data_IF_308857637572
#
_entry.id   IF_308857637572
#
_cell.length_a   1.000
_cell.length_b   1.000
_cell.length_c   1.000
_cell.angle_alpha   90.00
_cell.angle_beta   90.00
_cell.angle_gamma   90.00
#
_symmetry.space_group_name_H-M   'P 1'
#
loop_
_entity.id
_entity.type
_entity.pdbx_description
1 polymer ?
#
# COMPACT_ATOMS: atom_id res chain seq x y z
N UNK A 1 6.08 -23.59 -11.39
CA UNK A 1 4.40 -22.54 -11.89
C UNK A 1 4.83 -21.99 -12.34
N UNK A 2 4.05 -21.98 -13.30
CA UNK A 2 4.26 -20.55 -14.76
C UNK A 2 2.92 -21.00 -15.42
N UNK A 3 2.25 -19.75 -15.45
CA UNK A 3 0.42 -20.12 -16.09
C UNK A 3 0.95 -18.15 -16.62
N UNK A 4 0.38 -18.09 -18.29
CA UNK A 4 0.20 -16.89 -18.59
C UNK A 4 -0.81 -16.15 -18.50
N UNK A 5 -0.41 -14.94 -18.12
CA UNK A 5 -1.10 -13.74 -17.43
C UNK A 5 -0.98 -13.73 -15.70
N UNK A 6 -0.51 -14.86 -15.19
CA UNK A 6 -0.21 -14.74 -13.64
C UNK A 6 1.29 -14.82 -13.07
N UNK A 7 2.09 -13.47 -13.46
CA UNK A 7 3.47 -14.28 -13.02
C UNK A 7 3.52 -14.22 -11.57
N UNK A 8 4.12 -15.34 -10.93
CA UNK A 8 4.38 -15.90 -9.62
C UNK A 8 4.85 -14.35 -9.04
N UNK A 9 5.08 -14.03 -7.66
CA UNK A 9 5.87 -13.25 -6.99
C UNK A 9 7.10 -14.44 -6.25
N UNK A 10 8.48 -13.72 -6.81
CA UNK A 10 9.09 -14.74 -6.05
C UNK A 10 9.49 -14.16 -5.03
N UNK A 11 9.54 -15.05 -3.72
CA UNK A 11 9.44 -14.84 -2.44
C UNK A 11 10.36 -15.42 -1.68
N UNK A 12 10.89 -15.28 -1.20
CA UNK A 12 12.42 -15.69 -0.48
C UNK A 12 12.59 -15.83 0.85
N UNK A 13 12.45 -16.79 1.53
CA UNK A 13 12.79 -17.23 3.09
C UNK A 13 13.89 -16.66 3.45
N UNK A 14 13.78 -15.37 4.20
CA UNK A 14 15.21 -14.97 4.71
C UNK A 14 15.23 -16.01 6.46
N UNK A 15 14.89 -16.46 6.43
CA UNK A 15 14.77 -17.48 7.87
C UNK A 15 16.32 -18.46 8.13
N UNK A 16 16.83 -18.12 8.78
CA UNK A 16 18.26 -18.49 8.78
C UNK A 16 19.37 -17.82 7.92
N UNK A 17 19.21 -16.88 7.39
CA UNK A 17 19.83 -16.18 6.44
C UNK A 17 20.73 -14.83 7.36
N UNK A 18 22.20 -14.85 6.69
CA UNK A 18 23.14 -14.04 7.56
C UNK A 18 22.28 -12.37 7.73
N UNK A 19 21.61 -12.18 7.26
CA UNK A 19 20.61 -10.88 6.88
C UNK A 19 19.61 -10.46 7.89
N UNK A 20 19.06 -11.53 8.19
CA UNK A 20 17.40 -11.50 9.04
C UNK A 20 17.50 -10.94 9.96
N UNK A 21 18.43 -11.66 11.15
CA UNK A 21 18.54 -10.61 12.58
C UNK A 21 18.85 -9.09 12.31
N UNK A 22 20.02 -8.88 11.41
CA UNK A 22 20.21 -7.42 11.11
C UNK A 22 18.82 -6.48 10.34
N UNK A 23 18.20 -7.41 9.31
CA UNK A 23 16.67 -6.62 8.87
C UNK A 23 15.44 -6.24 9.84
N UNK A 24 15.62 -7.95 11.32
CA UNK A 24 14.59 -7.28 12.30
C UNK A 24 14.85 -6.55 12.97
N UNK A 25 16.32 -6.54 13.27
CA UNK A 25 16.66 -5.06 14.13
C UNK A 25 16.66 -3.41 13.36
N UNK A 26 16.57 -3.45 11.96
CA UNK A 26 16.50 -2.87 11.07
C UNK A 26 15.17 -2.04 11.42
N UNK A 27 14.11 -2.92 11.06
CA UNK A 27 12.70 -2.93 10.69
C UNK A 27 12.38 -2.37 12.23
N UNK A 28 12.20 -2.99 13.83
CA UNK A 28 12.07 -2.34 14.50
C UNK A 28 12.40 -0.92 14.87
N UNK A 29 13.37 -0.23 13.88
CA UNK A 29 13.46 0.99 14.24
C UNK A 29 12.96 2.12 13.07
N UNK A 30 12.58 1.35 12.05
CA UNK A 30 11.86 2.27 10.75
C UNK A 30 10.46 1.72 10.56
N UNK A 31 9.64 0.86 11.31
CA UNK A 31 8.59 0.47 11.11
C UNK A 31 7.50 1.46 11.73
N UNK A 32 7.56 2.13 12.48
CA UNK A 32 6.69 2.97 13.36
C UNK A 32 6.79 4.78 12.70
N UNK A 33 8.05 4.78 11.83
CA UNK A 33 8.00 6.11 10.92
C UNK A 33 7.19 6.33 9.96
N UNK A 34 6.70 5.15 9.28
CA UNK A 34 5.16 4.72 8.66
C UNK A 34 4.40 5.50 8.69
N UNK A 35 3.85 5.45 10.26
CA UNK A 35 2.40 5.82 10.81
C UNK A 35 2.29 7.30 10.55
N UNK A 36 4.00 8.00 10.54
CA UNK A 36 3.92 9.68 10.00
C UNK A 36 3.51 10.09 8.59
N UNK A 37 3.58 9.21 7.83
CA UNK A 37 3.24 9.47 6.15
C UNK A 37 1.89 9.84 6.08
N UNK A 38 1.28 11.53 5.49
CA UNK A 38 0.47 11.36 5.50
C UNK A 38 -1.22 10.46 4.37
N UNK A 39 -0.48 10.27 3.89
CA UNK A 39 -0.64 9.44 2.78
C UNK A 39 -0.94 7.31 2.50
N UNK A 40 0.23 7.62 4.01
CA UNK A 40 0.40 6.01 4.24
C UNK A 40 -0.34 5.58 5.64
N UNK A 41 -0.95 6.72 6.83
CA UNK A 41 -0.80 6.35 7.84
C UNK A 41 -2.30 5.68 8.17
N UNK A 42 -2.82 5.13 7.06
CA UNK A 42 -3.98 3.75 7.09
C UNK A 42 -3.57 2.78 6.66
N UNK A 43 -2.43 2.09 7.34
CA UNK A 43 -1.68 1.05 7.03
C UNK A 43 -2.28 -0.15 7.71
N UNK A 44 -3.45 0.37 8.65
CA UNK A 44 -4.63 -0.77 9.13
C UNK A 44 -5.94 -0.99 8.17
N UNK A 45 -6.46 -2.19 7.65
CA UNK A 45 -7.52 -2.35 6.67
C UNK A 45 -8.77 -1.47 7.81
N UNK A 46 -8.66 -2.32 9.09
CA UNK A 46 -9.98 -0.82 9.62
C UNK A 46 -9.93 0.77 9.82
N UNK A 47 -8.87 1.00 9.26
CA UNK A 47 -8.64 3.03 9.36
C UNK A 47 -9.20 2.76 7.51
N UNK A 48 -8.60 2.34 7.08
CA UNK A 48 -9.09 2.48 5.61
C UNK A 48 -10.67 2.30 5.35
N UNK A 49 -11.54 1.13 5.96
CA UNK A 49 -12.59 1.12 6.09
C UNK A 49 -13.67 1.54 6.95
N UNK A 50 -13.27 2.49 8.08
CA UNK A 50 -13.72 3.39 8.75
C UNK A 50 -13.86 4.69 8.05
N UNK A 51 -12.88 5.50 7.37
CA UNK A 51 -12.66 6.16 6.57
C UNK A 51 -13.53 6.03 4.91
N UNK A 52 -13.56 5.09 4.86
CA UNK A 52 -14.55 5.24 3.51
C UNK A 52 -16.27 5.12 4.10
N UNK A 53 -16.36 4.84 5.19
CA UNK A 53 -17.83 4.90 5.62
C UNK A 53 -18.08 6.04 6.41
N UNK A 54 -17.10 6.76 6.68
CA UNK A 54 -17.64 8.14 6.97
C UNK A 54 -17.20 9.44 5.74
N UNK A 55 -17.06 8.97 4.68
CA UNK A 55 -17.09 9.61 3.75
C UNK A 55 -18.72 9.67 3.28
N UNK A 56 -18.93 10.95 3.38
CA UNK A 56 -19.89 12.08 2.79
C UNK A 56 -19.58 12.81 1.82
N UNK A 57 -20.27 12.19 0.41
CA UNK A 57 -19.56 13.24 -0.95
C UNK A 57 -20.59 14.52 -0.86
N UNK A 58 -20.32 15.74 -0.59
CA UNK A 58 -21.45 16.41 -0.71
C UNK A 58 -21.55 16.66 -2.31
N UNK A 59 -22.87 16.00 -3.03
CA UNK A 59 -23.13 16.49 -4.01
C UNK A 59 -24.12 17.60 -4.14
N UNK A 60 -23.28 18.60 -4.63
CA UNK A 60 -23.37 19.48 -5.38
C UNK A 60 -23.61 19.33 -6.63
N UNK A 61 -24.54 19.69 -7.78
CA UNK A 61 -25.18 18.81 -9.01
C UNK A 61 -23.83 19.11 -10.03
N UNK A 62 -23.03 19.33 -10.01
CA UNK A 62 -22.03 19.92 -10.50
C UNK A 62 -20.78 19.20 -10.52
N UNK A 63 -20.42 18.11 -9.48
CA UNK A 63 -19.16 17.43 -9.45
C UNK A 63 -19.12 16.35 -10.02
N UNK A 64 -18.37 15.60 -10.86
CA UNK A 64 -18.67 14.59 -11.33
C UNK A 64 -17.16 13.75 -10.74
N UNK A 65 -17.96 12.80 -10.02
CA UNK A 65 -16.62 11.52 -9.40
C UNK A 65 -16.18 11.06 -10.11
N UNK A 66 -14.82 10.16 -10.08
CA UNK A 66 -14.53 9.22 -10.87
C UNK A 66 -13.83 8.12 -9.39
N UNK A 67 -14.23 6.98 -9.59
CA UNK A 67 -13.09 6.02 -8.58
C UNK A 67 -12.19 5.80 -9.51
N UNK A 68 -11.31 5.91 -8.92
CA UNK A 68 -10.06 5.09 -9.94
C UNK A 68 -9.00 4.04 -8.41
N UNK A 69 -8.83 2.94 -9.28
CA UNK A 69 -7.64 2.33 -8.27
C UNK A 69 -6.39 2.27 -9.08
N UNK A 70 -5.03 2.26 -8.47
CA UNK A 70 -4.01 2.45 -9.03
C UNK A 70 -3.03 1.02 -8.28
N UNK A 71 -2.02 0.29 -8.93
CA UNK A 71 -1.37 -0.67 -8.37
C UNK A 71 0.43 -0.52 -9.24
N UNK A 72 1.06 -0.15 -7.75
CA UNK A 72 2.70 -0.32 -8.48
C UNK A 72 3.06 -1.31 -8.53
N UNK A 73 3.51 -1.27 -9.99
CA UNK A 73 4.12 -2.59 -10.50
C UNK A 73 5.14 -3.40 -10.18
N UNK A 74 5.49 -4.66 -9.40
CA UNK A 74 6.09 -5.09 -9.04
C UNK A 74 6.82 -4.27 -8.07
N UNK A 75 6.41 -3.81 -6.88
CA UNK A 75 7.20 -2.35 -6.11
C UNK A 75 8.61 -3.01 -5.89
N UNK A 76 8.51 -4.22 -4.92
CA UNK A 76 9.27 -4.55 -3.62
C UNK A 76 11.06 -4.47 -4.65
N UNK A 77 10.83 -5.29 -5.94
CA UNK A 77 11.77 -5.74 -6.69
C UNK A 77 12.07 -4.35 -7.77
N UNK A 78 11.53 -3.35 -7.95
CA UNK A 78 11.70 -2.30 -8.62
C UNK A 78 12.19 -0.87 -7.88
N UNK A 79 12.41 -1.19 -6.37
CA UNK A 79 12.87 0.42 -5.27
C UNK A 79 14.45 0.58 -5.78
N UNK A 80 15.12 1.38 -6.60
CA UNK A 80 16.79 2.00 -6.32
C UNK A 80 16.75 1.24 -5.03
N UNK A 81 17.78 1.04 -4.66
CA UNK A 81 18.76 1.16 -3.38
C UNK A 81 18.61 2.25 -2.74
N UNK A 82 19.31 3.35 -3.70
CA UNK A 82 19.90 4.20 -3.25
C UNK A 82 19.01 5.27 -2.85
N UNK A 83 17.89 5.46 -3.90
CA UNK A 83 15.99 6.22 -3.39
C UNK A 83 15.73 6.07 -2.11
N UNK A 84 15.68 4.36 -1.96
CA UNK A 84 14.98 3.78 -0.82
C UNK A 84 15.46 4.04 0.79
N UNK A 85 16.97 3.97 0.44
CA UNK A 85 18.02 4.41 1.95
C UNK A 85 17.86 5.64 1.95
N UNK A 86 17.66 6.71 1.06
CA UNK A 86 17.74 8.01 1.35
C UNK A 86 16.30 8.30 2.07
N UNK A 87 15.32 8.14 1.36
CA UNK A 87 13.96 7.95 1.76
C UNK A 87 13.56 7.58 3.17
N UNK A 88 14.10 6.24 3.73
CA UNK A 88 14.63 5.88 5.08
C UNK A 88 15.14 6.79 5.96
N UNK A 89 16.32 7.32 5.46
CA UNK A 89 17.33 8.01 6.18
C UNK A 89 16.94 9.73 6.31
N UNK A 90 15.66 10.65 4.93
CA UNK A 90 15.19 11.40 5.46
C UNK A 90 13.91 11.87 6.54
N UNK A 91 13.25 10.15 6.82
CA UNK A 91 12.44 9.61 7.64
C UNK A 91 12.58 9.86 8.92
N UNK A 92 14.54 8.90 9.38
CA UNK A 92 14.81 8.86 10.21
C UNK A 92 14.73 10.29 10.91
N UNK A 93 15.42 11.54 10.43
CA UNK A 93 15.92 12.39 10.59
C UNK A 93 14.85 13.18 11.13
N UNK A 94 13.45 13.25 10.18
CA UNK A 94 12.46 13.97 10.22
C UNK A 94 11.70 13.43 11.84
N UNK A 95 11.59 12.39 11.81
CA UNK A 95 10.30 11.48 12.68
C UNK A 95 11.36 10.84 13.97
N UNK A 96 12.41 10.71 14.36
CA UNK A 96 13.03 10.23 15.02
C UNK A 96 14.28 11.13 16.21
N UNK A 97 13.64 10.98 17.75
CA UNK A 97 14.44 12.21 18.33
C UNK A 97 15.62 12.49 18.17
N UNK A 98 16.07 13.28 18.52
CA UNK A 98 17.82 13.85 18.02
C UNK A 98 18.71 12.95 18.82
N UNK A 99 18.04 12.09 19.75
CA UNK A 99 19.24 11.43 21.10
C UNK A 99 19.11 9.97 20.90
N UNK A 100 18.08 9.60 20.02
CA UNK A 100 17.87 8.10 19.74
C UNK A 100 18.72 7.55 19.08
N UNK A 101 19.57 6.36 19.83
CA UNK A 101 20.57 5.25 19.14
C UNK A 101 19.26 3.87 19.02
N UNK A 102 20.22 3.45 17.85
CA UNK A 102 21.36 3.76 16.45
C UNK A 102 20.85 5.22 15.73
N UNK A 103 22.68 6.01 15.21
CA UNK A 103 22.09 7.03 14.89
C UNK A 103 21.72 6.17 13.27
N UNK A 104 21.03 7.45 12.42
CA UNK A 104 20.49 7.05 11.16
C UNK A 104 21.45 6.96 10.07
N UNK A 105 22.46 7.21 10.31
CA UNK A 105 24.01 6.77 9.07
C UNK A 105 24.35 5.42 9.78
N UNK A 106 24.13 4.80 10.68
CA UNK A 106 24.00 3.32 11.01
C UNK A 106 23.35 2.56 10.22
N UNK A 107 22.08 2.90 10.88
CA UNK A 107 20.93 2.37 10.01
C UNK A 107 20.64 2.50 8.48
N UNK A 108 21.30 3.19 7.76
CA UNK A 108 21.33 3.51 6.53
C UNK A 108 22.49 2.25 6.21
N UNK A 109 23.28 1.99 6.74
CA UNK A 109 24.75 0.96 6.45
C UNK A 109 24.05 -0.46 6.64
N UNK A 110 23.31 -0.53 7.65
CA UNK A 110 22.68 -2.04 7.95
C UNK A 110 21.51 -2.24 6.60
N UNK A 111 20.66 -1.40 6.32
CA UNK A 111 20.26 -0.86 5.12
C UNK A 111 20.57 -1.85 4.04
N UNK A 112 21.69 -0.57 3.77
CA UNK A 112 22.59 -0.87 2.51
C UNK A 112 22.78 -2.63 2.58
N UNK A 113 23.37 -3.00 3.30
CA UNK A 113 23.67 -4.47 3.69
C UNK A 113 23.10 -5.69 3.44
N UNK A 114 21.85 -5.04 3.89
CA UNK A 114 20.76 -6.35 3.36
C UNK A 114 20.23 -6.14 2.23
N UNK A 115 19.98 -5.10 1.26
CA UNK A 115 19.86 -4.92 0.54
C UNK A 115 20.87 -5.56 -0.95
N UNK A 116 22.36 -5.77 -0.42
CA UNK A 116 23.21 -5.64 -0.93
C UNK A 116 24.04 -7.15 -0.52
N UNK A 117 23.60 -8.22 0.22
CA UNK A 117 23.87 -9.28 0.87
C UNK A 117 22.79 -10.01 0.26
N UNK A 118 22.00 -9.73 0.27
CA UNK A 118 20.47 -10.42 0.14
C UNK A 118 20.58 -11.75 -1.65
N UNK A 119 20.94 -13.19 -0.25
CA UNK A 119 21.16 -14.28 -2.27
C UNK A 119 19.84 -15.25 -1.80
N UNK A 120 19.79 -15.53 -3.21
CA UNK A 120 18.76 -16.60 -2.86
C UNK A 120 19.30 -17.95 -3.75
N UNK A 121 18.82 -19.04 -2.91
CA UNK A 121 19.16 -20.11 -3.83
C UNK A 121 18.09 -20.24 -4.51
N UNK A 122 18.29 -21.03 -5.57
CA UNK A 122 16.82 -21.47 -6.38
C UNK A 122 17.79 -22.63 -7.32
N UNK A 123 17.12 -23.89 -7.09
CA UNK A 123 17.65 -25.05 -7.02
C UNK A 123 19.26 -25.19 -6.94
N UNK A 124 20.39 -25.49 -7.56
CA UNK A 124 21.41 -25.67 -7.34
C UNK A 124 22.61 -24.53 -7.68
N UNK A 125 21.37 -23.42 -7.77
CA UNK A 125 22.23 -21.78 -8.59
C UNK A 125 21.62 -21.11 -7.03
N UNK A 126 23.33 -20.13 -7.13
CA UNK A 126 23.29 -18.96 -5.96
C UNK A 126 23.00 -17.57 -7.04
N UNK A 127 21.92 -16.94 -6.27
CA UNK A 127 21.75 -15.77 -7.31
C UNK A 127 22.02 -14.89 -6.26
N UNK A 128 22.32 -13.67 -6.61
CA UNK A 128 22.36 -12.47 -5.87
C UNK A 128 21.18 -11.35 -6.01
N UNK A 129 20.60 -10.88 -5.67
CA UNK A 129 19.78 -9.84 -5.97
C UNK A 129 20.27 -8.29 -5.82
N UNK A 130 20.67 -7.97 -7.44
CA UNK A 130 21.34 -6.65 -7.38
C UNK A 130 20.64 -5.25 -7.45
N UNK A 131 18.56 -5.44 -7.42
CA UNK A 131 18.03 -4.55 -7.28
C UNK A 131 16.74 -4.75 -6.69
N UNK A 132 15.94 -3.39 -6.24
CA UNK A 132 15.05 -3.54 -5.15
C UNK A 132 15.34 -4.61 -4.04
N UNK A 133 14.58 -4.76 -3.51
CA UNK A 133 14.48 -5.76 -2.05
C UNK A 133 13.60 -6.69 -2.03
N UNK A 134 14.07 -7.75 -1.39
CA UNK A 134 13.65 -9.13 -1.22
C UNK A 134 11.84 -9.23 -0.71
N UNK A 135 11.15 -9.70 -1.42
CA UNK A 135 9.87 -10.34 -0.49
C UNK A 135 10.26 -11.36 0.44
N UNK A 136 10.19 -10.87 1.54
CA UNK A 136 10.59 -11.69 2.61
C UNK A 136 11.33 -11.59 4.10
N UNK A 137 12.21 -10.58 3.61
CA UNK A 137 13.14 -9.62 4.71
C UNK A 137 12.09 -9.38 5.51
N UNK A 138 12.72 -9.01 6.41
CA UNK A 138 11.95 -8.21 7.83
C UNK A 138 11.32 -7.17 7.49
N UNK A 139 12.42 -6.20 7.20
CA UNK A 139 12.46 -4.53 7.02
C UNK A 139 11.39 -4.62 5.42
N UNK A 140 11.70 -5.31 4.71
CA UNK A 140 11.35 -5.01 3.32
C UNK A 140 9.52 -3.99 3.27
N UNK A 141 8.72 -4.62 3.85
CA UNK A 141 7.32 -3.40 4.03
C UNK A 141 7.34 -2.13 4.80
N UNK A 142 8.38 -1.82 5.78
CA UNK A 142 8.25 -0.66 6.18
C UNK A 142 9.41 0.46 4.90
N UNK A 143 10.45 -0.26 4.68
CA UNK A 143 11.45 0.14 3.90
C UNK A 143 10.71 0.39 2.27
N UNK A 144 9.76 -0.03 1.71
CA UNK A 144 9.01 0.21 0.63
C UNK A 144 7.98 1.50 1.09
N UNK A 145 7.36 1.28 1.96
CA UNK A 145 6.23 2.63 2.52
C UNK A 145 7.16 3.64 3.08
N UNK A 146 8.35 3.81 3.19
CA UNK A 146 8.87 5.14 3.81
C UNK A 146 9.25 4.99 2.12
N UNK A 147 9.47 4.77 1.03
CA UNK A 147 10.40 4.93 -0.21
C UNK A 147 8.56 5.44 -1.02
N UNK A 148 7.40 4.84 -0.80
CA UNK A 148 6.52 4.97 -2.07
C UNK A 148 5.48 6.61 -0.88
N UNK A 149 5.90 6.53 0.47
CA UNK A 149 5.63 8.15 1.03
C UNK A 149 6.56 8.81 0.62
N UNK A 150 7.48 8.96 0.24
CA UNK A 150 8.72 10.23 -0.11
C UNK A 150 8.21 10.68 -1.84
N UNK A 151 8.10 9.28 -2.64
CA UNK A 151 7.63 9.47 -3.97
C UNK A 151 6.47 10.06 -4.08
N UNK A 152 5.45 9.17 -3.63
CA UNK A 152 4.02 10.00 -3.84
C UNK A 152 3.58 11.26 -3.45
N UNK A 153 4.52 11.93 -2.26
CA UNK A 153 4.64 13.26 -1.34
C UNK A 153 4.88 14.39 -3.02
N UNK A 154 6.61 13.76 -3.41
CA UNK A 154 6.80 14.55 -4.92
C UNK A 154 5.86 14.41 -5.92
N UNK A 155 5.45 13.06 -6.31
CA UNK A 155 4.16 12.71 -7.60
C UNK A 155 2.73 14.03 -7.60
N UNK A 156 2.30 13.63 -6.75
CA UNK A 156 1.19 14.32 -5.81
C UNK A 156 1.54 16.13 -5.67
N UNK A 157 2.55 16.61 -5.18
CA UNK A 157 2.98 18.11 -5.18
C UNK A 157 3.15 18.21 -6.60
N UNK A 158 3.68 17.53 -7.80
CA UNK A 158 3.69 18.43 -8.87
C UNK A 158 2.66 18.26 -9.78
N UNK A 159 1.76 17.46 -9.55
CA UNK A 159 0.39 17.33 -10.07
C UNK A 159 -0.36 19.06 -10.10
N UNK A 160 -1.24 19.60 -11.16
CA UNK A 160 -1.42 20.73 -11.07
C UNK A 160 -3.17 20.33 -9.81
N UNK A 161 -3.20 19.63 -10.25
CA UNK A 161 -4.84 18.80 -9.86
C UNK A 161 -4.31 17.66 -8.75
N UNK A 162 -5.26 17.80 -7.53
CA UNK A 162 -4.83 17.19 -6.71
C UNK A 162 -6.34 16.00 -6.31
N UNK A 163 -6.16 14.90 -6.30
CA UNK A 163 -6.80 13.73 -5.46
C UNK A 163 -8.06 14.11 -4.42
N UNK A 164 -9.37 14.22 -4.16
CA UNK A 164 -9.84 14.71 -3.33
C UNK A 164 -9.71 13.37 -2.14
N UNK A 165 -9.50 11.85 -2.39
CA UNK A 165 -8.72 10.74 -1.42
C UNK A 165 -8.09 10.27 -2.44
N UNK A 166 -6.83 9.98 -1.34
CA UNK A 166 -5.64 9.06 -1.72
C UNK A 166 -5.57 8.39 -0.34
N UNK A 167 -5.81 6.60 -0.86
CA UNK A 167 -4.97 6.13 -0.15
C UNK A 167 -4.50 5.06 -0.55
N UNK A 168 -3.49 4.69 0.50
CA UNK A 168 -2.78 3.53 -0.29
C UNK A 168 -2.65 2.72 0.72
N UNK A 169 -2.34 1.35 0.50
CA UNK A 169 -2.08 -0.06 1.10
C UNK A 169 -0.69 -0.69 0.23
N UNK A 170 0.30 -0.76 0.99
CA UNK A 170 1.19 -1.45 0.41
C UNK A 170 1.35 -0.79 -1.33
N UNK A 171 1.29 -1.88 -2.15
CA UNK A 171 1.46 -1.43 -4.08
C UNK A 171 -0.23 -0.32 -4.20
N UNK A 172 -1.10 -1.41 -3.41
CA UNK A 172 -2.41 -1.16 -3.91
C UNK A 172 -3.41 0.43 -3.17
N UNK A 173 -3.47 1.46 -4.67
CA UNK A 173 -3.94 2.88 -4.21
C UNK A 173 -5.27 2.98 -4.38
N UNK A 174 -6.50 3.42 -3.94
CA UNK A 174 -7.13 4.04 -3.99
C UNK A 174 -7.77 5.34 -4.36
N UNK A 175 -8.09 6.07 -5.22
CA UNK A 175 -8.31 7.96 -5.23
C UNK A 175 -9.53 7.78 -5.35
N UNK A 176 -9.90 8.84 -5.41
CA UNK A 176 -11.34 9.74 -5.53
C UNK A 176 -10.91 11.17 -6.42
N UNK A 177 -11.30 10.96 -7.68
CA UNK A 177 -11.19 12.01 -8.63
C UNK A 177 -12.28 12.98 -8.81
N UNK A 178 -12.08 14.50 -9.13
CA UNK A 178 -13.28 15.63 -9.27
C UNK A 178 -13.06 16.76 -10.24
N UNK A 179 -11.98 15.92 -10.92
CA UNK A 179 -11.47 17.48 -11.83
C UNK A 179 -11.83 16.92 -13.04
N UNK A 180 -12.80 15.85 -13.50
CA UNK A 180 -13.27 15.43 -14.88
C UNK A 180 -12.30 14.46 -15.14
N UNK A 181 -13.01 13.74 -16.51
CA UNK A 181 -11.95 12.59 -17.02
C UNK A 181 -10.91 12.82 -17.20
N UNK A 182 -10.41 14.07 -18.64
CA UNK A 182 -9.26 14.51 -19.13
C UNK A 182 -8.18 14.74 -18.28
N UNK A 183 -8.94 15.47 -17.12
CA UNK A 183 -7.56 15.94 -16.32
C UNK A 183 -7.11 14.55 -15.20
N UNK A 184 -7.91 13.65 -15.51
CA UNK A 184 -7.74 12.54 -14.30
C UNK A 184 -6.84 11.45 -15.29
N UNK A 185 -7.26 10.93 -16.76
CA UNK A 185 -6.00 10.54 -17.76
C UNK A 185 -4.73 11.64 -17.42
N UNK A 186 -4.66 12.63 -17.26
CA UNK A 186 -3.17 13.33 -17.54
C UNK A 186 -2.58 13.48 -16.17
N UNK A 187 -3.33 12.54 -15.33
CA UNK A 187 -2.77 12.78 -13.87
C UNK A 187 -2.46 11.24 -13.82
N UNK A 188 -3.02 10.42 -14.44
CA UNK A 188 -2.48 9.27 -14.64
C UNK A 188 -1.53 8.97 -15.34
N UNK A 189 -1.58 9.04 -16.41
CA UNK A 189 -0.60 9.43 -17.41
C UNK A 189 0.82 9.96 -16.68
N UNK A 190 0.99 10.80 -16.14
CA UNK A 190 2.01 11.41 -14.98
C UNK A 190 2.53 10.87 -14.08
N UNK A 191 1.46 10.14 -13.58
CA UNK A 191 2.16 9.11 -12.48
C UNK A 191 2.60 7.63 -12.43
N UNK A 192 2.32 7.01 -14.34
CA UNK A 192 2.97 6.52 -14.80
C UNK A 192 4.36 6.74 -14.87
N UNK A 193 4.47 8.07 -15.54
CA UNK A 193 6.03 8.18 -16.20
C UNK A 193 6.43 9.25 -14.62
N UNK A 194 6.12 9.44 -13.55
CA UNK A 194 6.75 10.02 -12.75
C UNK A 194 8.07 9.06 -12.38
N UNK A 195 8.14 8.16 -12.30
CA UNK A 195 9.66 7.41 -11.87
C UNK A 195 10.51 6.29 -12.84
N UNK A 196 11.16 6.21 -12.93
CA UNK A 196 11.87 5.51 -14.48
C UNK A 196 11.95 4.28 -13.90
N UNK A 197 11.78 2.88 -12.73
CA UNK A 197 11.62 1.81 -12.53
C UNK A 197 9.67 1.99 -11.84
N UNK A 198 9.79 2.96 -11.42
CA UNK A 198 8.46 2.94 -10.49
C UNK A 198 7.06 2.98 -11.41
N UNK A 199 6.15 1.94 -11.51
CA UNK A 199 5.16 1.92 -12.94
C UNK A 199 3.79 2.01 -12.16
N UNK A 200 2.86 2.45 -12.67
CA UNK A 200 1.57 2.35 -12.23
C UNK A 200 0.44 1.84 -12.85
N UNK A 201 -0.18 0.84 -13.03
CA UNK A 201 -1.64 0.28 -13.58
C UNK A 201 -2.63 1.48 -12.64
N UNK A 202 -3.61 1.43 -13.57
CA UNK A 202 -4.81 1.95 -13.13
C UNK A 202 -6.07 1.36 -13.86
N UNK A 203 -7.28 0.99 -12.63
CA UNK A 203 -8.71 1.05 -13.45
C UNK A 203 -9.60 2.20 -12.90
N UNK A 204 -10.12 2.52 -13.54
CA UNK A 204 -11.39 3.72 -13.90
C UNK A 204 -13.14 3.22 -13.29
N UNK A 205 -13.85 3.46 -12.37
CA UNK A 205 -14.97 3.40 -12.95
C UNK A 205 -15.60 4.63 -12.12
N UNK A 206 -17.00 5.20 -13.21
CA UNK A 206 -18.16 6.08 -11.68
C UNK A 206 -18.84 5.54 -11.23
N UNK A 207 -18.78 4.21 -10.88
CA UNK A 207 -19.87 3.75 -9.69
C UNK A 207 -19.27 2.86 -8.87
N UNK A 208 -18.70 2.26 -9.31
CA UNK A 208 -18.20 0.99 -8.33
C UNK A 208 -16.71 0.24 -8.98
N UNK A 209 -15.97 0.08 -8.09
CA UNK A 209 -14.37 -0.16 -7.95
C UNK A 209 -14.37 -1.16 -7.43
N UNK A 210 -13.67 -2.55 -7.26
CA UNK A 210 -13.27 -3.90 -6.23
C UNK A 210 -11.62 -3.10 -5.69
N UNK A 211 -11.28 -3.01 -4.20
CA UNK A 211 -9.97 -2.39 -3.76
C UNK A 211 -10.29 -3.35 -2.32
N UNK A 212 -9.21 -4.52 -2.52
CA UNK A 212 -8.31 -5.64 -1.51
C UNK A 212 -9.82 -5.92 -0.79
N UNK A 213 -10.59 -6.75 -2.01
CA UNK A 213 -11.72 -7.74 -1.37
C UNK A 213 -13.10 -6.83 -0.89
N UNK A 214 -12.93 -5.56 -1.06
CA UNK A 214 -14.47 -5.31 -1.27
C UNK A 214 -14.64 -4.55 -2.61
N UNK A 215 -15.96 -4.31 -2.92
CA UNK A 215 -16.59 -3.41 -3.88
C UNK A 215 -17.08 -2.07 -3.15
N UNK A 216 -16.76 -1.23 -3.76
CA UNK A 216 -16.79 0.46 -3.51
C UNK A 216 -17.99 0.75 -4.41
N UNK A 217 -18.92 1.18 -4.13
CA UNK A 217 -20.11 1.60 -4.97
C UNK A 217 -20.09 3.09 -4.58
N UNK A 218 -20.43 3.73 -5.51
CA UNK A 218 -21.00 5.65 -4.96
C UNK A 218 -22.50 5.47 -5.36
N UNK A 219 -23.07 5.25 -4.19
CA UNK A 219 -24.32 5.85 -4.39
C UNK A 219 -25.11 7.02 -3.42
N UNK A 220 -25.76 7.87 -4.53
CA UNK A 220 -26.14 9.47 -3.59
C UNK A 220 -25.54 9.70 -3.02
N UNK A 221 -24.37 9.83 -3.49
CA UNK A 221 -23.27 11.17 -2.77
C UNK A 221 -22.40 10.38 -1.58
N UNK A 222 -22.85 8.50 -1.52
CA UNK A 222 -22.22 8.10 -0.30
C UNK A 222 -21.44 6.96 -0.66
N UNK A 223 -20.31 6.46 0.14
CA UNK A 223 -19.79 5.39 -0.31
C UNK A 223 -20.11 4.15 0.04
N UNK A 224 -20.68 2.83 -0.69
CA UNK A 224 -21.09 2.21 0.02
C UNK A 224 -19.93 0.80 0.00
N UNK A 225 -19.94 -0.62 0.69
CA UNK A 225 -18.82 -0.98 0.75
C UNK A 225 -19.56 -2.86 0.70
N UNK A 226 -19.24 -3.57 0.01
CA UNK A 226 -19.63 -4.84 -0.04
C UNK A 226 -18.63 -6.03 -0.05
N UNK A 227 -18.94 -6.90 0.52
CA UNK A 227 -17.54 -8.27 0.67
C UNK A 227 -17.47 -8.28 -1.26
N UNK A 228 -16.11 -8.55 -1.43
CA UNK A 228 -16.08 -8.92 -3.10
C UNK A 228 -14.88 -10.24 -3.29
N UNK A 229 -15.41 -11.23 -3.43
CA UNK A 229 -14.14 -12.07 -3.78
C UNK A 229 -14.84 -12.53 -5.45
N UNK A 230 -13.57 -11.80 -6.06
CA UNK A 230 -13.23 -11.91 -7.79
C UNK A 230 -13.60 -13.74 -7.70
N UNK A 231 -14.19 -14.01 -8.72
CA UNK A 231 -14.46 -15.66 -8.67
C UNK A 231 -13.29 -16.35 -9.70
N UNK A 232 -12.30 -15.62 -9.05
CA UNK A 232 -10.87 -16.71 -9.12
C UNK A 232 -10.30 -16.93 -7.60
N UNK A 233 -10.92 -16.58 -6.82
CA UNK A 233 -10.26 -16.69 -5.60
C UNK A 233 -11.09 -18.58 -4.40
N UNK A 234 -12.40 -18.68 -5.27
CA UNK A 234 -13.07 -20.05 -4.89
C UNK A 234 -12.08 -21.31 -5.40
N UNK A 235 -11.04 -20.82 -5.74
CA UNK A 235 -10.29 -22.22 -6.18
C UNK A 235 -8.43 -22.14 -5.30
N UNK A 236 -8.86 -21.38 -4.22
CA UNK A 236 -7.20 -21.36 -3.35
C UNK A 236 -7.36 -21.80 -2.04
N UNK A 237 -8.51 -22.89 -2.27
CA UNK A 237 -8.64 -23.60 -0.59
C UNK A 237 -7.78 -24.21 0.13
N UNK A 238 -6.48 -24.50 -0.79
CA UNK A 238 -5.31 -25.01 -0.36
C UNK A 238 -4.38 -24.32 0.39
N UNK A 239 -3.96 -24.21 1.37
CA UNK A 239 -2.61 -23.33 1.65
C UNK A 239 -3.00 -21.83 1.49
N UNK A 240 -3.79 -21.26 2.94
CA UNK A 240 -2.80 -19.84 3.63
C UNK A 240 -4.23 -19.70 4.13
N UNK A 241 -4.77 -19.91 5.75
CA UNK A 241 -4.95 -19.43 6.47
C UNK A 241 -5.05 -17.76 6.36
N UNK A 242 -5.88 -17.36 5.11
CA UNK A 242 -6.43 -15.83 5.91
C UNK A 242 -6.67 -16.20 7.01
N UNK A 243 -5.77 -15.13 7.96
CA UNK A 243 -6.04 -15.14 9.40
C UNK A 243 -7.78 -15.10 9.69
N UNK A 244 -8.42 -16.02 10.75
CA UNK A 244 -9.34 -16.15 10.79
C UNK A 244 -9.74 -14.67 11.56
N UNK A 245 -8.96 -13.97 12.16
CA UNK A 245 -8.96 -12.31 12.50
C UNK A 245 -9.76 -11.57 11.59
N UNK A 246 -8.86 -11.84 10.27
CA UNK A 246 -9.42 -10.94 9.17
C UNK A 246 -10.82 -10.98 8.98
N UNK A 247 -11.45 -12.00 8.71
CA UNK A 247 -12.89 -12.65 8.51
C UNK A 247 -13.89 -11.84 9.79
N UNK A 248 -13.50 -12.44 10.91
CA UNK A 248 -13.89 -12.22 12.47
C UNK A 248 -13.92 -10.72 12.44
N UNK A 249 -12.87 -9.90 12.18
CA UNK A 249 -13.05 -8.41 11.79
C UNK A 249 -13.70 -7.52 10.91
N UNK A 250 -14.06 -8.46 9.55
CA UNK A 250 -15.03 -8.04 8.34
C UNK A 250 -16.35 -8.09 9.08
N UNK A 251 -16.79 -9.08 9.95
CA UNK A 251 -18.02 -9.50 10.29
C UNK A 251 -18.63 -9.04 11.72
N UNK A 252 -17.58 -8.49 12.49
CA UNK A 252 -17.58 -7.44 13.81
C UNK A 252 -17.98 -6.76 13.12
N UNK A 253 -17.12 -5.72 12.44
CA UNK A 253 -17.15 -4.38 11.68
C UNK A 253 -18.66 -3.84 10.87
N UNK A 254 -19.13 -5.21 10.10
CA UNK A 254 -20.33 -5.23 9.76
C UNK A 254 -21.46 -4.64 10.60
N UNK A 255 -21.49 -6.07 11.43
CA UNK A 255 -22.73 -5.84 12.62
C UNK A 255 -22.64 -4.82 13.68
N UNK A 256 -21.52 -4.33 14.07
CA UNK A 256 -21.62 -2.89 14.97
C UNK A 256 -22.16 -1.29 14.33
N UNK A 257 -21.99 -1.62 12.70
CA UNK A 257 -22.33 -0.73 12.68
C UNK A 257 -24.01 -0.46 12.24
N UNK A 258 -24.36 -1.52 11.97
CA UNK A 258 -25.55 -1.93 12.11
C UNK A 258 -26.75 -1.72 13.13
N UNK A 259 -26.28 -2.33 14.13
CA UNK A 259 -26.32 -1.84 15.45
C UNK A 259 -26.75 -0.34 15.92
N UNK A 260 -25.45 0.13 15.84
CA UNK A 260 -25.41 1.72 16.21
C UNK A 260 -26.45 2.39 15.28
N UNK A 261 -26.58 2.03 13.26
CA UNK A 261 -27.21 2.81 13.16
C UNK A 261 -28.73 2.56 13.43
N UNK A 262 -29.23 1.33 13.56
CA UNK A 262 -30.90 1.30 14.14
C UNK A 262 -31.03 1.64 15.52
N UNK A 263 -29.87 1.83 16.38
CA UNK A 263 -30.37 2.75 17.64
C UNK A 263 -30.15 4.11 17.66
N UNK A 264 -29.63 4.70 16.65
CA UNK A 264 -30.16 6.02 16.13
C UNK A 264 -31.34 5.92 15.34
N UNK A 265 -32.17 5.20 14.98
CA UNK A 265 -33.53 5.70 14.03
C UNK A 265 -34.52 4.99 15.16
N UNK A 266 -34.59 4.56 15.96
CA UNK A 266 -35.60 3.88 17.01
C UNK A 266 -35.87 5.15 18.75
N UNK A 267 -34.85 6.43 18.43
CA UNK A 267 -34.78 7.42 18.86
C UNK A 267 -34.78 8.76 18.78
N UNK A 268 -35.80 9.34 17.74
CA UNK A 268 -36.27 10.48 16.68
C UNK A 268 -37.59 10.29 16.69
#
# INVERSE_FOLDING_TARGET
MHKEGNPGRPIISDNGSPTEIISKFVDFHIQDLVKHHHHTSKTTWTVFAKSMISTRLVSSLQVHFSLCTMDACALYTNIPHAEGITACREAMIKWREHITKPSARFLCNLIQHILTLNFLQFEDNLWLQTHGTAMGTSMAPSYANLFMGALEGKMLNSSPHQPLIWLRYLDDIYLIWTHGSSTLDQFLAHAKNFHPTIQFTSEISPLKIPFLGVMITLQGGRLETDPYTPFRAADWKHTHTLNLQTLSIIYIGVHVTLTTLNAAYHTA
#
